data_IF_409288739615
#
_entry.id   IF_409288739615
#
_cell.length_a   1.000
_cell.length_b   1.000
_cell.length_c   1.000
_cell.angle_alpha   90.00
_cell.angle_beta   90.00
_cell.angle_gamma   90.00
#
_symmetry.space_group_name_H-M   'P 1'
#
loop_
_entity.id
_entity.type
_entity.pdbx_description
1 polymer ?
#
# COMPACT_ATOMS: atom_id res chain seq x y z
N UNK A 1 -42.24 -37.20 86.57
CA UNK A 1 -41.99 -37.99 86.39
C UNK A 1 -42.29 -38.36 84.62
N UNK A 2 -41.23 -38.24 83.22
CA UNK A 2 -40.35 -37.92 82.71
C UNK A 2 -40.32 -37.18 81.97
N UNK A 3 -38.32 -37.00 81.82
CA UNK A 3 -38.84 -35.95 80.60
C UNK A 3 -38.21 -36.48 79.39
N UNK A 4 -38.44 -35.89 78.23
CA UNK A 4 -37.53 -35.64 76.94
C UNK A 4 -37.43 -34.53 75.66
N UNK A 5 -37.07 -33.20 75.91
CA UNK A 5 -36.22 -32.86 75.16
C UNK A 5 -35.69 -32.60 73.87
N UNK A 6 -35.88 -31.17 73.56
CA UNK A 6 -35.03 -30.61 72.53
C UNK A 6 -35.77 -30.87 71.42
N UNK A 7 -36.01 -29.68 70.77
CA UNK A 7 -35.68 -29.10 69.62
C UNK A 7 -36.35 -27.92 68.70
N UNK A 8 -35.43 -26.73 69.15
CA UNK A 8 -35.76 -25.52 67.79
C UNK A 8 -36.21 -24.53 68.23
N UNK A 9 -36.58 -23.76 69.16
CA UNK A 9 -36.90 -22.34 69.28
C UNK A 9 -36.20 -21.48 67.51
N UNK A 10 -37.22 -21.46 66.77
CA UNK A 10 -36.54 -20.68 65.52
C UNK A 10 -38.01 -19.13 65.20
N UNK A 11 -38.42 -18.15 66.09
CA UNK A 11 -38.85 -17.47 65.19
C UNK A 11 -38.86 -16.37 65.97
N UNK A 12 -37.33 -16.36 66.67
CA UNK A 12 -37.28 -14.58 66.84
C UNK A 12 -36.50 -14.34 65.57
N UNK A 13 -36.72 -13.19 64.89
CA UNK A 13 -35.68 -13.06 64.03
C UNK A 13 -36.22 -12.68 62.89
N UNK A 14 -37.13 -11.71 62.47
CA UNK A 14 -37.11 -10.96 60.84
C UNK A 14 -38.00 -9.49 61.13
N UNK A 15 -38.14 -9.46 62.32
CA UNK A 15 -38.40 -7.29 62.50
C UNK A 15 -37.37 -6.61 62.22
N UNK A 16 -36.44 -6.82 61.46
CA UNK A 16 -35.54 -5.46 61.33
C UNK A 16 -34.84 -5.40 60.33
N UNK A 17 -35.44 -6.05 59.21
CA UNK A 17 -34.94 -5.83 57.85
C UNK A 17 -35.82 -5.73 56.37
N UNK A 18 -36.77 -4.96 56.80
CA UNK A 18 -38.01 -4.37 55.66
C UNK A 18 -37.90 -2.76 55.27
N UNK A 19 -37.32 -2.15 55.84
CA UNK A 19 -36.63 -0.17 55.72
C UNK A 19 -35.25 -0.51 54.99
N UNK A 20 -35.47 -0.05 53.61
CA UNK A 20 -34.25 0.98 53.24
C UNK A 20 -33.06 -0.08 52.28
N UNK A 21 -33.43 -0.02 50.99
CA UNK A 21 -32.90 0.06 49.43
C UNK A 21 -33.32 1.04 49.36
N UNK A 22 -33.39 2.06 48.67
CA UNK A 22 -32.11 2.76 48.40
C UNK A 22 -32.07 2.24 46.76
N UNK A 23 -32.37 3.40 45.82
CA UNK A 23 -32.11 3.36 44.67
C UNK A 23 -30.66 2.82 43.90
N UNK A 24 -30.81 1.89 43.18
CA UNK A 24 -29.70 1.12 42.84
C UNK A 24 -29.12 2.48 41.53
N UNK A 25 -28.69 3.63 41.94
CA UNK A 25 -27.87 4.41 40.95
C UNK A 25 -26.98 3.45 40.07
N UNK A 26 -27.01 3.03 39.46
CA UNK A 26 -25.59 2.17 38.53
C UNK A 26 -24.67 3.30 38.12
N UNK A 27 -23.54 3.41 38.65
CA UNK A 27 -22.49 3.86 38.64
C UNK A 27 -21.77 3.51 37.74
N UNK A 28 -22.24 4.08 36.63
CA UNK A 28 -21.69 3.11 35.44
C UNK A 28 -20.49 4.34 34.89
N UNK A 29 -19.07 3.81 35.29
CA UNK A 29 -18.30 4.69 35.21
C UNK A 29 -17.97 4.38 33.55
N UNK A 30 -18.42 5.11 32.40
CA UNK A 30 -17.75 4.91 31.35
C UNK A 30 -16.34 5.28 31.10
N UNK A 31 -15.62 4.91 30.71
CA UNK A 31 -14.52 5.77 30.51
C UNK A 31 -14.58 6.85 29.57
N UNK A 32 -13.75 7.76 30.00
CA UNK A 32 -13.89 9.29 29.60
C UNK A 32 -12.74 9.71 28.20
N UNK A 33 -12.73 9.79 27.12
CA UNK A 33 -11.49 10.03 26.53
C UNK A 33 -11.33 9.15 25.20
N UNK A 34 -12.35 8.25 24.66
CA UNK A 34 -11.66 7.75 23.76
C UNK A 34 -12.88 7.89 22.56
N UNK A 35 -11.65 8.82 21.32
CA UNK A 35 -12.47 8.68 20.13
C UNK A 35 -12.45 7.23 19.35
N UNK A 36 -13.74 7.28 18.78
CA UNK A 36 -13.53 5.80 17.85
C UNK A 36 -13.54 6.76 16.80
N UNK A 37 -12.22 6.94 15.97
CA UNK A 37 -11.55 7.24 14.68
C UNK A 37 -12.57 5.60 13.13
N UNK A 38 -13.75 5.69 13.31
CA UNK A 38 -13.71 5.01 11.86
C UNK A 38 -12.59 4.85 10.88
N UNK A 39 -11.92 4.51 10.82
CA UNK A 39 -10.82 4.51 9.44
C UNK A 39 -12.15 3.79 8.39
N UNK A 40 -12.31 4.32 7.34
CA UNK A 40 -13.10 3.51 6.72
C UNK A 40 -12.33 3.10 5.34
N UNK A 41 -10.99 2.64 5.44
CA UNK A 41 -9.73 1.95 4.31
C UNK A 41 -9.84 0.93 4.40
N UNK A 42 -10.63 0.03 3.96
CA UNK A 42 -10.17 -1.69 4.27
C UNK A 42 -9.28 -2.11 3.13
N UNK A 43 -8.25 -1.40 2.47
CA UNK A 43 -6.65 -2.04 2.21
C UNK A 43 -5.71 -1.43 2.27
N UNK A 44 -4.95 -1.15 2.20
CA UNK A 44 -3.65 -0.73 2.34
C UNK A 44 -3.44 -1.21 0.44
N UNK A 45 -3.16 -0.09 0.10
CA UNK A 45 -2.52 0.15 -1.24
C UNK A 45 -0.72 0.32 -1.47
N UNK A 46 0.15 -1.01 -1.81
CA UNK A 46 1.31 -0.93 -2.40
C UNK A 46 1.44 -0.76 -3.73
N UNK A 47 1.83 0.31 -4.20
CA UNK A 47 2.57 0.63 -5.29
C UNK A 47 3.53 -0.27 -5.72
N UNK A 48 3.64 -0.52 -6.51
CA UNK A 48 4.79 -1.58 -7.45
C UNK A 48 5.14 -0.94 -8.51
N UNK A 49 6.70 -0.05 -8.10
CA UNK A 49 7.28 0.25 -8.95
C UNK A 49 7.89 -0.83 -10.30
N UNK A 50 7.41 -0.99 -11.26
CA UNK A 50 7.81 -2.13 -12.56
C UNK A 50 8.47 -1.65 -12.99
N UNK A 51 9.95 -1.43 -12.58
CA UNK A 51 11.26 -1.11 -13.77
C UNK A 51 12.04 -1.94 -14.13
N UNK A 52 12.18 -2.28 -15.40
CA UNK A 52 12.93 -3.41 -15.63
C UNK A 52 14.40 -3.36 -15.70
N UNK A 53 15.37 -3.95 -15.83
CA UNK A 53 16.69 -4.05 -16.07
C UNK A 53 16.83 -2.81 -16.90
N UNK A 54 17.86 -1.52 -17.17
CA UNK A 54 18.13 -0.96 -18.23
C UNK A 54 18.58 -1.78 -19.47
N UNK A 55 18.28 -0.90 -19.88
CA UNK A 55 18.56 -1.25 -21.73
C UNK A 55 19.86 -0.39 -22.28
N UNK A 56 19.48 0.42 -21.75
CA UNK A 56 21.27 1.28 -21.85
C UNK A 56 21.08 2.25 -20.29
N UNK A 57 22.41 2.48 -20.34
CA UNK A 57 22.87 3.79 -19.70
C UNK A 57 24.07 4.57 -20.32
N UNK A 58 23.95 5.95 -20.15
CA UNK A 58 24.11 6.95 -21.41
C UNK A 58 24.43 8.16 -21.21
N UNK A 59 25.04 9.45 -21.54
CA UNK A 59 24.78 10.36 -22.00
C UNK A 59 24.00 10.71 -23.21
N UNK A 60 23.08 12.09 -23.10
CA UNK A 60 22.01 12.37 -24.15
C UNK A 60 23.50 13.15 -25.20
N UNK A 61 23.32 12.78 -26.61
CA UNK A 61 24.12 13.07 -27.41
C UNK A 61 23.40 14.45 -28.10
N UNK A 62 22.27 14.26 -28.26
CA UNK A 62 20.98 15.69 -28.62
C UNK A 62 19.84 15.11 -28.18
N UNK A 63 19.18 16.71 -27.99
CA UNK A 63 18.33 17.02 -27.17
C UNK A 63 17.64 18.22 -28.06
N UNK A 64 17.04 17.75 -29.01
CA UNK A 64 16.17 18.73 -30.00
C UNK A 64 14.94 18.43 -30.62
N UNK A 65 14.06 19.47 -31.10
CA UNK A 65 12.64 18.74 -31.76
C UNK A 65 11.47 17.61 -31.18
N UNK A 66 11.57 17.53 -29.95
CA UNK A 66 11.10 16.62 -29.43
C UNK A 66 11.34 15.51 -29.07
N UNK A 67 12.87 14.99 -29.24
CA UNK A 67 13.75 13.94 -29.10
C UNK A 67 14.75 13.78 -28.34
N UNK A 68 15.33 13.25 -27.87
CA UNK A 68 17.01 12.75 -27.57
C UNK A 68 17.58 11.90 -28.37
N UNK A 69 18.76 11.89 -28.44
CA UNK A 69 19.70 10.52 -28.84
C UNK A 69 20.60 10.34 -27.77
N UNK A 70 21.26 8.50 -27.59
CA UNK A 70 22.36 8.48 -26.68
C UNK A 70 23.58 8.48 -27.36
N UNK A 71 24.99 8.80 -26.50
CA UNK A 71 25.99 9.06 -26.97
C UNK A 71 26.42 7.47 -27.22
N UNK A 72 26.07 6.73 -26.55
CA UNK A 72 25.82 5.00 -26.75
C UNK A 72 25.12 4.15 -26.29
N UNK A 73 24.78 3.23 -26.68
CA UNK A 73 24.08 1.94 -26.08
C UNK A 73 22.74 1.87 -27.49
N UNK A 74 22.33 0.89 -27.74
CA UNK A 74 21.64 0.97 -28.85
C UNK A 74 19.91 0.44 -28.31
N UNK A 75 19.00 0.97 -28.48
CA UNK A 75 17.33 0.65 -27.59
C UNK A 75 17.21 0.74 -28.83
N UNK A 76 16.28 -0.82 -28.85
CA UNK A 76 15.18 -1.14 -30.05
C UNK A 76 14.30 -0.11 -30.08
N UNK A 77 13.29 -0.13 -31.17
CA UNK A 77 12.71 0.60 -31.33
C UNK A 77 10.95 0.28 -30.48
N UNK A 78 10.29 0.98 -30.19
CA UNK A 78 9.58 0.97 -29.06
C UNK A 78 9.51 1.86 -28.39
N UNK A 79 8.16 1.43 -27.00
CA UNK A 79 7.58 2.32 -25.76
C UNK A 79 9.63 1.81 -25.13
N UNK A 80 10.00 2.95 -24.22
CA UNK A 80 10.53 2.77 -23.09
C UNK A 80 10.32 3.98 -22.32
N UNK A 81 11.03 3.57 -20.82
CA UNK A 81 10.86 4.72 -19.81
C UNK A 81 12.27 5.22 -19.98
N UNK A 82 12.54 6.90 -19.45
CA UNK A 82 13.41 7.58 -19.82
C UNK A 82 13.91 8.28 -17.98
N UNK A 83 14.81 7.71 -17.75
CA UNK A 83 15.20 8.01 -16.02
C UNK A 83 16.56 8.92 -16.19
N UNK A 84 16.12 10.24 -16.04
CA UNK A 84 16.91 11.22 -16.01
C UNK A 84 18.02 11.48 -14.58
N UNK A 85 19.21 11.28 -14.56
CA UNK A 85 20.03 10.58 -13.58
C UNK A 85 20.78 11.79 -13.14
N UNK A 86 20.86 12.79 -14.21
CA UNK A 86 21.56 14.59 -13.20
C UNK A 86 21.30 15.60 -13.72
N UNK A 87 21.68 16.59 -13.61
CA UNK A 87 21.10 17.98 -14.51
C UNK A 87 20.08 18.41 -13.29
N UNK A 88 19.52 19.04 -14.06
CA UNK A 88 18.09 19.91 -13.62
C UNK A 88 16.83 19.42 -13.60
N UNK A 89 16.71 18.23 -14.79
CA UNK A 89 15.95 17.11 -15.25
C UNK A 89 16.18 15.79 -13.81
N UNK A 90 17.27 16.27 -12.64
CA UNK A 90 17.61 15.34 -12.38
C UNK A 90 15.97 14.00 -11.33
N UNK A 91 16.19 13.09 -11.39
CA UNK A 91 14.98 12.23 -10.79
C UNK A 91 13.84 11.93 -11.61
N UNK A 92 13.74 12.63 -13.04
CA UNK A 92 12.32 12.68 -13.69
C UNK A 92 12.72 11.46 -14.63
N UNK A 93 11.36 10.59 -14.25
CA UNK A 93 11.46 9.16 -15.24
C UNK A 93 9.39 9.44 -15.88
N UNK A 94 9.88 9.85 -17.70
CA UNK A 94 9.05 9.67 -18.26
C UNK A 94 8.85 8.70 -19.21
N UNK A 95 7.44 8.43 -19.92
CA UNK A 95 7.64 7.58 -21.08
C UNK A 95 8.15 8.23 -22.51
N UNK A 96 8.41 7.13 -23.14
CA UNK A 96 9.09 7.78 -24.36
C UNK A 96 8.72 6.65 -25.51
N UNK A 97 9.46 7.43 -26.61
CA UNK A 97 9.19 6.24 -27.83
C UNK A 97 10.25 6.19 -28.57
N UNK A 98 10.90 4.92 -28.44
CA UNK A 98 12.32 4.79 -29.69
C UNK A 98 11.27 4.92 -30.96
N UNK A 99 12.18 5.11 -32.25
CA UNK A 99 12.38 5.06 -33.29
C UNK A 99 13.06 5.68 -34.24
N UNK A 100 13.99 4.80 -34.88
CA UNK A 100 15.26 5.35 -36.08
C UNK A 100 16.05 6.04 -35.25
N UNK A 101 16.69 5.04 -33.69
CA UNK A 101 17.93 5.43 -32.91
C UNK A 101 17.60 6.60 -32.43
N UNK A 102 16.18 7.17 -32.48
CA UNK A 102 15.76 8.49 -31.76
C UNK A 102 15.04 8.28 -30.63
N UNK A 103 15.10 8.69 -29.45
CA UNK A 103 13.67 8.46 -28.20
C UNK A 103 13.03 9.91 -28.45
N UNK A 104 11.58 9.89 -28.34
CA UNK A 104 10.68 10.87 -28.21
C UNK A 104 10.37 11.05 -27.20
N UNK A 105 10.51 12.32 -26.38
CA UNK A 105 10.41 12.73 -24.91
C UNK A 105 9.05 13.55 -24.67
N UNK A 106 8.38 14.16 -23.85
CA UNK A 106 7.85 15.23 -23.50
C UNK A 106 8.50 16.36 -23.56
N UNK A 107 7.67 17.63 -23.93
CA UNK A 107 8.22 18.67 -24.11
C UNK A 107 8.93 18.88 -22.94
N UNK A 108 8.23 19.18 -22.06
CA UNK A 108 8.21 19.78 -20.60
C UNK A 108 10.13 18.95 -19.84
N UNK A 109 10.44 17.67 -20.73
CA UNK A 109 11.38 17.19 -20.10
C UNK A 109 12.87 17.95 -20.98
N UNK A 110 12.47 18.22 -22.20
CA UNK A 110 13.69 18.95 -22.80
C UNK A 110 14.12 20.31 -22.26
N UNK A 111 12.86 20.98 -21.73
CA UNK A 111 12.99 22.43 -21.26
C UNK A 111 13.98 22.37 -20.45
N UNK A 112 14.17 20.88 -19.53
CA UNK A 112 15.40 21.02 -18.11
C UNK A 112 16.34 20.10 -18.69
N UNK A 113 16.40 19.43 -19.86
CA UNK A 113 17.35 18.25 -19.98
C UNK A 113 18.45 18.80 -20.95
N UNK A 114 19.66 18.31 -20.55
CA UNK A 114 20.62 19.25 -21.68
C UNK A 114 21.43 17.92 -22.23
N UNK A 115 22.22 18.43 -23.21
CA UNK A 115 23.37 17.32 -23.81
C UNK A 115 24.35 17.13 -22.67
N UNK A 116 25.02 15.81 -22.86
CA UNK A 116 25.66 15.19 -21.90
C UNK A 116 25.05 14.98 -20.84
N UNK A 117 24.13 15.61 -20.24
CA UNK A 117 23.37 14.38 -18.93
C UNK A 117 23.10 12.97 -19.45
N UNK A 118 23.06 12.38 -18.20
CA UNK A 118 23.09 10.96 -18.07
C UNK A 118 21.60 10.30 -17.82
N UNK A 119 21.05 9.45 -18.69
CA UNK A 119 19.98 9.01 -18.45
C UNK A 119 20.01 7.75 -18.61
N UNK A 120 18.98 6.88 -18.27
CA UNK A 120 18.94 5.65 -17.72
C UNK A 120 17.53 4.85 -19.00
N UNK A 121 17.97 4.16 -19.27
CA UNK A 121 16.45 3.75 -20.65
C UNK A 121 16.14 2.47 -20.31
N UNK A 122 14.79 2.18 -19.76
CA UNK A 122 14.60 0.92 -19.67
C UNK A 122 12.96 0.85 -20.44
N UNK A 123 12.88 -0.93 -20.52
CA UNK A 123 11.75 -1.60 -21.21
C UNK A 123 10.41 -0.81 -19.88
N UNK A 124 9.13 -0.52 -20.57
CA UNK A 124 8.00 -0.66 -19.58
C UNK A 124 7.59 -2.30 -19.43
N UNK A 125 7.59 -2.51 -18.09
CA UNK A 125 6.64 -3.80 -17.63
C UNK A 125 5.62 -3.73 -17.30
N UNK A 126 4.96 -5.11 -17.45
CA UNK A 126 3.26 -5.19 -17.10
C UNK A 126 3.40 -6.07 -15.95
N UNK A 127 2.52 -6.34 -15.31
CA UNK A 127 1.75 -7.48 -14.11
C UNK A 127 1.84 -8.81 -14.76
N UNK A 128 2.12 -8.73 -15.48
CA UNK A 128 2.01 -10.35 -16.40
C UNK A 128 3.57 -10.42 -16.24
N UNK A 129 4.32 -9.14 -17.05
CA UNK A 129 5.94 -9.59 -17.09
C UNK A 129 6.46 -10.01 -15.66
N UNK A 130 5.84 -9.39 -14.81
CA UNK A 130 6.55 -9.84 -13.34
C UNK A 130 6.10 -11.04 -12.26
N UNK A 131 4.23 -11.20 -12.58
CA UNK A 131 3.81 -12.36 -12.09
C UNK A 131 3.12 -13.02 -12.63
N UNK A 132 4.06 -13.25 -14.35
CA UNK A 132 3.39 -14.25 -15.08
C UNK A 132 1.39 -14.00 -15.67
N UNK A 133 1.55 -14.55 -16.81
CA UNK A 133 0.15 -14.53 -17.32
C UNK A 133 -0.83 -14.99 -16.13
N UNK A 134 -1.82 -14.33 -15.91
CA UNK A 134 -2.79 -13.80 -15.13
C UNK A 134 -2.37 -14.23 -13.69
N UNK A 135 -1.60 -14.07 -13.12
CA UNK A 135 -0.97 -14.26 -11.84
C UNK A 135 -0.04 -15.31 -11.59
N UNK A 136 0.30 -16.01 -12.98
CA UNK A 136 0.38 -17.39 -12.16
C UNK A 136 1.84 -18.04 -11.32
N UNK A 137 2.80 -16.70 -11.34
CA UNK A 137 3.49 -16.70 -10.50
C UNK A 137 3.53 -16.10 -8.81
N UNK A 138 2.36 -15.83 -8.28
CA UNK A 138 1.92 -15.87 -7.18
C UNK A 138 1.09 -16.87 -6.45
N UNK A 139 2.04 -17.55 -5.90
CA UNK A 139 1.10 -18.41 -4.61
C UNK A 139 0.86 -18.01 -3.15
N UNK A 140 -0.74 -18.58 -3.41
CA UNK A 140 -1.28 -17.98 -1.84
C UNK A 140 -1.20 -18.70 -1.19
N UNK A 141 -0.99 -18.57 0.04
CA UNK A 141 -1.07 -19.59 1.49
C UNK A 141 -1.91 -19.28 2.41
N UNK A 142 -3.18 -20.09 2.27
CA UNK A 142 -4.18 -19.54 3.69
C UNK A 142 -3.53 -20.45 4.87
N UNK A 143 -2.38 -19.74 5.16
CA UNK A 143 -2.83 -19.52 7.04
C UNK A 143 -3.70 -19.87 7.56
N UNK A 144 -3.89 -20.79 8.72
CA UNK A 144 -4.97 -20.33 9.58
C UNK A 144 -4.40 -19.54 10.52
N UNK A 145 -5.46 -18.06 10.34
CA UNK A 145 -4.94 -17.18 10.40
C UNK A 145 -5.37 -15.52 10.11
N UNK A 146 -5.80 -16.25 8.85
CA UNK A 146 -5.93 -14.78 8.01
C UNK A 146 -5.27 -14.09 7.27
N UNK A 147 -4.83 -14.98 6.39
CA UNK A 147 -3.62 -14.09 4.89
C UNK A 147 -4.31 -12.94 4.95
N UNK A 148 -3.22 -11.93 4.46
CA UNK A 148 -3.45 -10.89 3.92
C UNK A 148 -3.67 -11.04 2.71
N UNK A 149 -4.60 -10.65 2.16
CA UNK A 149 -4.99 -10.85 0.82
C UNK A 149 -4.61 -9.80 -0.12
N UNK A 150 -3.40 -10.06 -0.98
CA UNK A 150 -2.45 -9.39 -1.91
C UNK A 150 -4.43 -8.99 -3.08
N UNK A 151 -4.62 -7.65 -3.47
CA UNK A 151 -5.43 -7.79 -4.66
C UNK A 151 -4.66 -7.41 -5.69
N UNK A 152 -4.59 -7.83 -6.90
CA UNK A 152 -3.57 -7.55 -8.13
C UNK A 152 -5.11 -7.46 -9.28
N UNK A 153 -5.39 -5.96 -9.43
CA UNK A 153 -6.56 -5.70 -10.42
C UNK A 153 -5.79 -6.50 -11.70
N UNK A 154 -6.83 -6.81 -12.63
CA UNK A 154 -6.68 -7.50 -13.77
C UNK A 154 -6.92 -6.09 -15.15
N UNK A 155 -6.87 -5.48 -14.70
CA UNK A 155 -6.89 -4.13 -15.91
C UNK A 155 -8.12 -4.00 -16.17
N UNK A 156 -9.11 -4.86 -16.14
CA UNK A 156 -10.50 -4.88 -17.06
C UNK A 156 -11.52 -3.29 -16.12
N UNK A 157 -10.74 -3.03 -14.68
CA UNK A 157 -11.53 -1.69 -14.30
C UNK A 157 -12.65 -1.85 -13.29
#
# INVERSE_FOLDING_TARGET
>A
MKNTTLKAAAAFGLGALLMGSAAAQESVSKPVGYETLEINQQFNYVGLRLLGAPLATSTVATAENGAITLASGEVADGSVIVEVVDGDAAGAVVVGTVAAGSISVPAELLDNLEVENTVTVRAPQTLASVFGADGASLTGSAGQGGADLVLVPDGSG
#
